data_IF_937660761953
#
_entry.id   IF_937660761953
#
_cell.length_a   1.000
_cell.length_b   1.000
_cell.length_c   1.000
_cell.angle_alpha   90.00
_cell.angle_beta   90.00
_cell.angle_gamma   90.00
#
_symmetry.space_group_name_H-M   'P 1'
#
loop_
_entity.id
_entity.type
_entity.pdbx_description
1 polymer ?
#
# COMPACT_ATOMS: atom_id res chain seq x y z
N UNK A 1 0.66 24.70 -17.82
CA UNK A 1 0.37 23.36 -16.35
C UNK A 1 0.80 22.02 -16.45
N UNK A 2 -0.34 21.19 -16.78
CA UNK A 2 0.16 19.71 -16.84
C UNK A 2 0.89 19.16 -17.28
N UNK A 3 1.16 19.72 -18.91
CA UNK A 3 2.49 19.53 -19.60
C UNK A 3 3.78 19.30 -18.78
N UNK A 4 3.59 21.16 -18.15
CA UNK A 4 4.87 21.53 -17.43
C UNK A 4 5.35 20.36 -16.34
N UNK A 5 4.41 20.18 -15.53
CA UNK A 5 4.25 19.30 -13.98
C UNK A 5 4.88 18.01 -14.82
N UNK A 6 4.13 17.28 -15.63
CA UNK A 6 4.40 15.98 -16.05
C UNK A 6 5.97 16.38 -16.95
N UNK A 7 6.53 17.38 -17.45
CA UNK A 7 8.12 17.53 -17.37
C UNK A 7 8.92 17.48 -16.44
N UNK A 8 8.92 18.02 -15.23
CA UNK A 8 9.46 18.54 -14.15
C UNK A 8 9.26 17.12 -13.30
N UNK A 9 8.02 16.45 -13.40
CA UNK A 9 8.09 14.85 -12.83
C UNK A 9 8.95 13.85 -12.96
N UNK A 10 9.11 13.95 -14.69
CA UNK A 10 9.90 13.09 -15.60
C UNK A 10 11.23 13.53 -15.18
N UNK A 11 12.01 14.61 -15.22
CA UNK A 11 13.02 15.14 -15.14
C UNK A 11 13.75 14.78 -14.05
N UNK A 12 12.84 15.08 -12.56
CA UNK A 12 13.33 14.43 -10.96
C UNK A 12 12.97 13.02 -11.17
N UNK A 13 12.44 12.43 -11.92
CA UNK A 13 12.76 10.45 -12.19
C UNK A 13 14.01 9.98 -12.67
N UNK A 14 14.09 10.72 -13.69
CA UNK A 14 15.69 10.61 -14.46
C UNK A 14 17.22 10.59 -13.21
N UNK A 15 16.95 12.47 -12.72
CA UNK A 15 17.97 12.36 -11.77
C UNK A 15 17.92 11.48 -10.60
N UNK A 16 16.85 11.04 -10.09
CA UNK A 16 16.48 9.83 -9.32
C UNK A 16 16.98 8.82 -9.22
N UNK A 17 16.94 7.89 -10.90
CA UNK A 17 17.42 6.63 -11.57
C UNK A 17 18.80 6.96 -11.51
N UNK A 18 19.77 8.31 -11.64
CA UNK A 18 20.75 8.23 -12.01
C UNK A 18 21.49 8.39 -10.44
N UNK A 19 20.83 8.51 -9.70
CA UNK A 19 21.62 8.41 -8.52
C UNK A 19 21.96 6.95 -8.24
N UNK A 20 20.22 6.17 -7.71
CA UNK A 20 20.61 4.72 -7.75
C UNK A 20 21.49 4.35 -8.56
N UNK A 21 22.19 4.59 -9.75
CA UNK A 21 22.99 3.89 -10.36
C UNK A 21 24.34 4.14 -10.02
N UNK A 22 24.24 5.55 -9.18
CA UNK A 22 25.74 5.63 -8.52
C UNK A 22 25.79 4.94 -7.74
N UNK A 23 24.95 4.67 -6.25
CA UNK A 23 25.33 4.02 -5.35
C UNK A 23 25.20 2.40 -5.99
N UNK A 24 24.77 1.90 -7.04
CA UNK A 24 24.53 0.67 -7.22
C UNK A 24 26.00 0.00 -7.50
N UNK A 25 27.21 1.30 -7.83
CA UNK A 25 28.21 1.33 -8.58
C UNK A 25 29.64 0.86 -7.42
N UNK A 26 30.16 -0.35 -7.21
CA UNK A 26 31.09 -0.51 -6.31
C UNK A 26 32.29 -0.41 -6.72
N UNK A 27 32.97 1.24 -7.55
CA UNK A 27 34.27 1.67 -7.52
C UNK A 27 34.57 3.03 -7.49
N UNK A 28 34.75 3.33 -6.42
CA UNK A 28 35.68 4.37 -5.85
C UNK A 28 36.53 3.97 -4.97
N UNK A 29 36.95 2.74 -4.76
CA UNK A 29 38.48 2.23 -4.06
C UNK A 29 39.17 2.54 -5.03
N UNK A 30 40.26 3.58 -4.81
CA UNK A 30 40.99 3.85 -6.00
C UNK A 30 41.34 5.30 -6.35
N UNK A 31 41.54 6.19 -5.97
CA UNK A 31 42.54 7.61 -6.39
C UNK A 31 42.92 8.37 -4.92
N UNK A 32 43.43 7.54 -3.88
CA UNK A 32 44.13 8.19 -2.89
C UNK A 32 45.80 8.63 -3.57
N UNK A 33 45.49 9.66 -4.53
CA UNK A 33 46.63 10.55 -5.17
C UNK A 33 47.40 11.15 -3.98
N UNK A 34 48.50 10.45 -3.57
CA UNK A 34 49.33 11.49 -2.68
C UNK A 34 49.54 12.81 -3.09
N UNK A 35 49.20 13.54 -2.40
CA UNK A 35 50.18 15.24 -2.50
C UNK A 35 50.42 15.07 -1.17
N UNK A 36 51.74 15.36 -0.53
CA UNK A 36 52.41 15.31 0.37
C UNK A 36 52.99 17.17 0.60
N UNK A 37 53.43 17.28 1.40
CA UNK A 37 53.81 18.98 1.56
C UNK A 37 52.29 19.91 1.99
N UNK A 38 52.48 20.69 2.91
CA UNK A 38 53.26 20.94 4.28
C UNK A 38 52.32 21.98 5.08
N UNK A 39 52.16 22.09 6.50
CA UNK A 39 53.38 21.69 7.24
C UNK A 39 52.25 22.01 9.34
N UNK A 40 52.87 21.14 10.53
CA UNK A 40 53.20 21.62 11.81
C UNK A 40 51.57 22.63 11.82
N UNK A 41 51.27 21.79 13.29
CA UNK A 41 50.93 22.31 14.60
C UNK A 41 50.09 21.60 15.72
N UNK A 42 51.06 20.92 16.68
CA UNK A 42 51.20 20.28 17.88
C UNK A 42 49.81 20.76 19.03
N UNK A 43 49.38 19.33 19.55
CA UNK A 43 48.86 19.16 20.44
C UNK A 43 47.31 19.54 21.12
N UNK A 44 46.84 18.96 22.13
CA UNK A 44 46.44 16.92 22.09
C UNK A 44 44.98 16.34 22.59
N UNK A 45 45.05 15.57 22.57
CA UNK A 45 44.03 15.24 22.84
C UNK A 45 43.48 15.12 24.43
N UNK A 46 41.51 15.27 25.04
CA UNK A 46 40.99 14.22 25.65
C UNK A 46 39.35 15.21 25.21
N UNK A 47 38.64 14.59 26.04
CA UNK A 47 37.51 14.31 26.50
C UNK A 47 36.04 14.42 25.90
N UNK A 48 34.89 13.55 26.43
CA UNK A 48 33.40 13.28 26.25
C UNK A 48 33.26 12.86 25.68
N UNK A 49 33.15 11.15 25.00
CA UNK A 49 31.72 10.57 24.34
C UNK A 49 30.59 10.65 25.46
N UNK A 50 29.57 12.00 24.69
CA UNK A 50 28.82 12.10 24.91
C UNK A 50 27.66 12.08 23.63
N UNK A 51 26.74 11.02 23.64
CA UNK A 51 25.52 10.99 22.99
C UNK A 51 25.29 11.75 21.42
N UNK A 52 25.29 11.43 20.66
CA UNK A 52 24.43 11.65 19.27
C UNK A 52 23.61 10.44 18.31
N UNK A 53 23.08 9.81 19.42
CA UNK A 53 21.85 9.12 19.36
C UNK A 53 20.70 9.81 18.14
N UNK A 54 21.41 10.17 17.04
CA UNK A 54 19.88 10.14 16.00
C UNK A 54 20.60 10.17 14.31
N UNK A 55 21.36 8.37 14.71
CA UNK A 55 20.87 7.66 13.52
C UNK A 55 19.97 7.24 12.99
N UNK A 56 19.26 7.54 12.42
CA UNK A 56 17.82 7.08 11.96
C UNK A 56 18.05 6.61 10.56
N UNK A 57 18.97 5.77 10.68
CA UNK A 57 19.17 5.24 9.64
C UNK A 57 18.87 3.81 9.42
N UNK A 58 18.65 2.99 9.84
CA UNK A 58 18.01 1.70 10.61
C UNK A 58 16.90 1.02 10.48
N UNK A 59 15.77 2.21 9.81
CA UNK A 59 14.53 1.51 9.56
C UNK A 59 13.92 1.43 8.80
N UNK A 60 14.80 0.55 7.46
CA UNK A 60 14.20 -0.24 6.41
C UNK A 60 15.92 -0.73 6.07
N UNK A 61 15.85 -2.47 6.63
CA UNK A 61 16.29 -3.49 5.73
C UNK A 61 16.11 -4.14 4.53
N UNK A 62 17.16 -3.35 4.00
CA UNK A 62 16.27 -3.97 2.28
C UNK A 62 16.76 -5.44 1.68
N UNK A 63 17.23 -6.48 3.02
CA UNK A 63 16.97 -7.85 2.94
C UNK A 63 15.83 -8.55 3.55
N UNK A 64 14.66 -7.66 4.33
CA UNK A 64 13.32 -7.92 4.41
C UNK A 64 12.65 -8.23 3.49
N UNK A 65 13.16 -9.31 1.93
CA UNK A 65 12.43 -9.64 1.24
C UNK A 65 11.24 -10.44 1.85
N UNK A 66 10.12 -10.67 1.12
CA UNK A 66 8.79 -11.16 1.62
C UNK A 66 8.82 -12.53 2.58
N UNK A 67 8.76 -12.64 3.79
CA UNK A 67 9.18 -13.55 4.09
C UNK A 67 8.19 -15.01 3.81
N UNK A 68 6.95 -15.01 3.26
CA UNK A 68 5.90 -15.45 3.09
C UNK A 68 5.39 -15.25 2.02
N UNK A 69 5.53 -15.46 0.40
CA UNK A 69 4.21 -14.82 -0.78
C UNK A 69 4.15 -16.32 -1.50
N UNK A 70 2.52 -16.12 -1.94
CA UNK A 70 2.30 -17.43 -2.47
C UNK A 70 1.32 -16.31 -4.09
N UNK A 71 1.61 -16.78 -5.42
CA UNK A 71 0.29 -16.28 -6.04
C UNK A 71 -0.47 -16.80 -7.02
N UNK A 72 -1.59 -16.82 -7.50
CA UNK A 72 -2.86 -17.60 -8.14
C UNK A 72 -3.57 -16.76 -8.94
N UNK A 73 -3.70 -17.62 -10.34
CA UNK A 73 -4.05 -16.87 -11.60
C UNK A 73 -5.39 -17.80 -11.26
N UNK A 74 -6.69 -16.95 -11.29
CA UNK A 74 -7.71 -16.98 -11.35
C UNK A 74 -8.70 -16.92 -12.60
N UNK A 75 -10.02 -17.41 -13.10
CA UNK A 75 -10.98 -16.96 -14.08
C UNK A 75 -11.98 -16.70 -13.29
N UNK A 76 -12.94 -15.68 -13.51
CA UNK A 76 -13.63 -14.84 -13.09
C UNK A 76 -14.92 -15.12 -14.21
N UNK A 77 -16.46 -14.84 -14.13
CA UNK A 77 -17.04 -15.29 -14.52
C UNK A 77 -17.93 -16.02 -15.05
N UNK A 78 -19.21 -16.32 -15.98
CA UNK A 78 -19.92 -17.67 -16.23
C UNK A 78 -19.38 -17.62 -17.87
N UNK A 79 -19.73 -16.59 -18.21
CA UNK A 79 -19.71 -16.46 -19.70
C UNK A 79 -18.51 -15.48 -20.67
N UNK A 80 -18.20 -14.59 -20.26
CA UNK A 80 -16.70 -13.70 -20.53
C UNK A 80 -16.41 -14.15 -19.20
N UNK A 81 -14.89 -14.88 -19.62
CA UNK A 81 -13.86 -15.00 -18.43
C UNK A 81 -12.95 -13.97 -18.54
N UNK A 82 -13.10 -13.59 -17.31
CA UNK A 82 -11.78 -12.05 -17.14
C UNK A 82 -10.30 -12.80 -15.81
N UNK A 83 -9.53 -13.16 -16.39
CA UNK A 83 -8.24 -13.75 -15.96
C UNK A 83 -7.73 -12.22 -15.29
N UNK A 84 -7.60 -12.87 -13.38
CA UNK A 84 -7.36 -12.15 -12.55
C UNK A 84 -5.82 -12.52 -12.17
N UNK A 85 -5.28 -12.02 -11.57
CA UNK A 85 -3.64 -11.93 -10.58
C UNK A 85 -4.39 -12.07 -9.60
N UNK A 86 -4.13 -13.08 -8.12
CA UNK A 86 -4.18 -12.97 -6.61
C UNK A 86 -2.77 -12.97 -5.94
N UNK A 87 -3.02 -12.48 -5.23
CA UNK A 87 -1.02 -12.88 -4.50
C UNK A 87 -1.49 -12.81 -2.58
N UNK A 88 -1.29 -13.62 -2.25
CA UNK A 88 -1.27 -13.18 -0.43
C UNK A 88 0.36 -13.06 -0.30
N UNK A 89 0.40 -12.32 0.84
CA UNK A 89 1.84 -11.56 1.39
C UNK A 89 1.72 -11.73 2.84
N UNK A 90 2.92 -12.44 3.58
CA UNK A 90 3.09 -11.75 4.55
C UNK A 90 4.13 -10.66 5.15
N UNK A 91 3.27 -9.05 4.92
CA UNK A 91 4.10 -8.04 5.05
C UNK A 91 3.79 -6.91 6.04
N UNK A 92 4.37 -5.55 6.46
CA UNK A 92 3.53 -4.66 7.17
C UNK A 92 3.50 -3.84 5.69
N UNK A 93 2.25 -3.83 6.08
CA UNK A 93 1.38 -2.95 4.75
C UNK A 93 1.98 -1.15 5.11
N UNK A 94 2.73 -0.96 5.78
CA UNK A 94 3.51 0.31 5.38
C UNK A 94 4.28 0.04 4.74
N UNK A 95 5.42 -1.16 4.91
CA UNK A 95 6.29 -1.40 3.51
C UNK A 95 6.21 -0.51 2.28
N UNK A 96 5.43 -0.51 1.73
CA UNK A 96 4.49 -0.74 0.27
C UNK A 96 4.55 0.84 0.11
N UNK A 97 4.48 1.82 1.56
CA UNK A 97 4.02 3.05 1.48
C UNK A 97 5.80 3.84 1.86
N UNK A 98 6.61 3.34 1.81
CA UNK A 98 8.10 3.89 2.13
C UNK A 98 8.76 4.43 1.17
N UNK A 99 9.74 5.29 1.45
CA UNK A 99 10.14 6.00 0.22
C UNK A 99 11.43 5.66 0.16
N UNK A 100 12.01 4.82 0.74
CA UNK A 100 13.48 4.30 0.49
C UNK A 100 13.75 4.35 -1.07
N UNK A 101 14.85 4.61 -1.63
CA UNK A 101 15.58 4.56 -3.02
C UNK A 101 15.67 2.89 -3.62
N UNK A 102 14.81 2.76 -3.98
CA UNK A 102 14.78 1.26 -5.26
C UNK A 102 14.11 1.15 -6.43
N UNK A 103 14.37 0.34 -7.16
CA UNK A 103 13.94 0.39 -8.40
C UNK A 103 12.26 0.36 -8.34
N UNK A 104 11.78 -0.42 -7.10
CA UNK A 104 10.58 -0.66 -7.66
C UNK A 104 9.62 1.30 -7.11
N UNK A 105 10.38 1.79 -6.25
CA UNK A 105 10.09 2.75 -6.37
C UNK A 105 9.90 3.77 -7.16
N UNK A 106 10.56 3.63 -8.21
CA UNK A 106 11.40 4.07 -9.69
C UNK A 106 10.46 4.14 -10.80
N UNK A 107 10.29 2.49 -10.84
CA UNK A 107 9.22 1.78 -11.28
C UNK A 107 7.67 2.22 -11.18
N UNK A 108 7.44 2.19 -9.88
CA UNK A 108 6.15 2.68 -9.42
C UNK A 108 5.70 4.48 -10.32
N UNK A 109 7.06 5.07 -9.76
CA UNK A 109 7.10 6.68 -10.03
C UNK A 109 7.09 6.76 -11.97
N UNK A 110 7.47 5.64 -12.43
CA UNK A 110 7.32 6.04 -14.01
C UNK A 110 5.79 5.75 -14.43
N UNK A 111 5.35 4.79 -13.44
CA UNK A 111 3.62 4.29 -14.01
C UNK A 111 2.83 5.25 -13.43
N UNK A 112 3.06 6.75 -13.40
CA UNK A 112 1.84 7.64 -12.36
C UNK A 112 1.45 8.30 -13.81
N UNK A 113 1.67 8.16 -15.06
CA UNK A 113 0.96 8.80 -15.88
C UNK A 113 0.66 7.41 -16.96
N UNK A 114 0.76 6.28 -16.60
CA UNK A 114 0.75 5.11 -17.42
C UNK A 114 -0.90 4.48 -17.12
N UNK A 115 -1.17 3.61 -17.53
CA UNK A 115 -2.75 3.04 -17.35
C UNK A 115 -1.96 2.28 -16.08
N UNK A 116 -0.94 1.97 -15.57
CA UNK A 116 -0.99 1.01 -14.24
C UNK A 116 -0.62 1.66 -13.46
N UNK A 117 -2.03 2.41 -12.51
CA UNK A 117 -2.11 2.85 -11.07
C UNK A 117 -1.71 1.64 -9.92
N UNK A 118 -0.81 2.03 -9.06
CA UNK A 118 -1.24 0.68 -7.95
C UNK A 118 -1.41 1.54 -6.67
N UNK A 119 -2.28 0.60 -5.50
CA UNK A 119 -3.37 1.82 -4.34
C UNK A 119 -2.95 0.07 -3.71
N UNK A 120 -3.18 0.89 -2.17
CA UNK A 120 -3.00 0.80 -1.04
C UNK A 120 -4.31 0.36 -0.01
N UNK A 121 -5.01 -0.16 0.61
CA UNK A 121 -5.85 0.46 1.65
C UNK A 121 -5.51 -0.14 2.80
N UNK A 122 -4.84 1.02 3.70
CA UNK A 122 -4.76 0.89 4.73
C UNK A 122 -6.06 1.38 5.67
N UNK A 123 -6.00 0.45 7.47
CA UNK A 123 -7.22 1.14 8.18
C UNK A 123 -6.75 2.91 8.81
N UNK A 124 -7.81 2.87 9.13
CA UNK A 124 -8.03 4.19 9.62
C UNK A 124 -8.63 4.65 10.66
N UNK A 125 -8.18 5.40 11.66
CA UNK A 125 -9.16 6.03 13.01
C UNK A 125 -10.35 6.94 12.18
N UNK A 126 -11.03 6.86 12.90
CA UNK A 126 -12.43 7.86 12.59
C UNK A 126 -12.06 9.82 12.37
N UNK A 127 -10.95 9.78 13.41
CA UNK A 127 -10.12 10.96 14.16
C UNK A 127 -9.48 11.37 12.82
N UNK A 128 -9.66 12.50 11.90
CA UNK A 128 -9.05 13.02 10.88
C UNK A 128 -8.67 14.37 11.62
N UNK A 129 -8.14 14.33 13.04
CA UNK A 129 -7.72 15.16 13.97
C UNK A 129 -5.88 15.22 13.28
N UNK A 130 -5.46 16.47 13.27
CA UNK A 130 -4.02 16.82 12.73
C UNK A 130 -2.77 16.16 13.76
N UNK A 131 -3.17 16.08 15.84
CA UNK A 131 -2.80 15.53 16.22
C UNK A 131 -2.89 13.62 15.97
N UNK A 132 -3.72 12.81 15.29
CA UNK A 132 -3.57 11.61 14.77
C UNK A 132 -3.34 11.60 13.86
N UNK A 133 -3.56 12.17 12.94
CA UNK A 133 -2.90 12.25 11.29
C UNK A 133 -1.41 12.40 11.80
N UNK A 134 -1.05 13.00 12.53
CA UNK A 134 0.64 13.24 12.25
C UNK A 134 1.19 12.13 13.81
N UNK A 135 0.38 12.06 14.83
CA UNK A 135 0.81 10.34 15.06
C UNK A 135 0.72 9.34 14.57
N UNK A 136 0.20 8.87 13.54
CA UNK A 136 0.50 7.47 12.81
C UNK A 136 1.54 7.17 12.04
N UNK A 137 2.31 6.20 12.03
CA UNK A 137 3.51 5.77 11.35
C UNK A 137 3.51 6.11 9.61
N UNK A 138 2.13 5.54 9.45
CA UNK A 138 2.16 5.65 7.62
C UNK A 138 2.34 7.47 7.70
N UNK A 139 1.91 8.21 8.30
CA UNK A 139 2.52 10.10 8.40
C UNK A 139 3.57 9.92 8.62
N UNK A 140 4.13 9.57 9.72
CA UNK A 140 5.59 10.25 10.21
C UNK A 140 6.46 9.54 8.57
N UNK A 141 6.17 8.12 8.13
CA UNK A 141 7.46 8.02 7.35
C UNK A 141 6.97 8.51 6.11
N UNK A 142 5.83 9.41 5.58
CA UNK A 142 5.52 10.27 4.73
C UNK A 142 6.31 12.08 4.77
N UNK A 143 5.85 12.21 5.92
CA UNK A 143 6.40 13.50 6.49
C UNK A 143 7.92 13.53 6.27
N UNK A 144 8.68 12.41 6.24
CA UNK A 144 10.27 12.60 6.00
C UNK A 144 10.55 12.46 4.26
N UNK A 145 9.65 12.77 3.29
CA UNK A 145 9.50 12.59 2.10
C UNK A 145 8.94 13.70 1.63
N UNK A 146 9.23 14.41 0.55
CA UNK A 146 8.81 15.28 -0.60
C UNK A 146 8.33 14.82 -1.23
N UNK A 147 6.79 15.15 -1.22
CA UNK A 147 5.65 14.94 -2.22
C UNK A 147 5.96 15.84 -3.75
N UNK A 148 6.44 15.20 -4.82
CA UNK A 148 7.04 15.92 -6.04
C UNK A 148 5.64 16.10 -7.22
N UNK A 149 4.60 15.90 -7.28
CA UNK A 149 3.70 16.20 -7.84
C UNK A 149 1.84 16.29 -7.31
N UNK A 150 1.37 15.96 -5.80
CA UNK A 150 0.88 16.26 -5.62
C UNK A 150 0.68 17.26 -4.42
N UNK A 151 -0.40 17.79 -3.72
CA UNK A 151 -0.61 18.61 -2.77
C UNK A 151 0.31 17.76 -1.39
N UNK A 152 1.15 17.94 -0.39
CA UNK A 152 1.32 17.20 0.64
C UNK A 152 0.08 16.61 1.59
N UNK A 153 0.56 16.09 2.40
CA UNK A 153 -0.46 14.99 2.97
C UNK A 153 -1.31 15.88 3.71
N UNK A 154 -0.80 16.89 4.40
CA UNK A 154 -1.64 17.97 5.41
C UNK A 154 -2.92 18.67 4.89
N UNK A 155 -1.97 19.62 3.84
CA UNK A 155 -2.68 19.73 2.26
C UNK A 155 -3.90 18.90 1.86
N UNK A 156 -3.64 17.47 1.60
CA UNK A 156 -4.77 16.93 1.15
C UNK A 156 -5.67 16.55 2.74
N UNK A 157 -5.30 16.53 3.49
CA UNK A 157 -6.36 16.38 5.03
C UNK A 157 -7.12 17.53 5.00
N UNK A 158 -6.65 18.57 5.16
CA UNK A 158 -7.28 19.91 5.18
C UNK A 158 -8.45 19.74 3.51
N UNK A 159 -8.34 19.36 2.56
CA UNK A 159 -9.15 19.16 1.49
C UNK A 159 -10.05 18.09 1.94
N UNK A 160 -9.83 17.15 2.74
CA UNK A 160 -10.94 16.36 2.64
C UNK A 160 -11.69 16.94 3.80
N UNK A 161 -10.97 17.36 5.24
CA UNK A 161 -12.09 18.18 5.87
C UNK A 161 -13.01 18.84 5.50
N UNK A 162 -13.32 19.83 4.48
CA UNK A 162 -13.60 20.35 4.15
C UNK A 162 -14.37 19.80 2.86
N UNK A 163 -14.38 18.99 2.29
CA UNK A 163 -15.51 18.50 1.85
C UNK A 163 -16.50 17.74 2.71
N UNK A 164 -15.91 17.14 3.54
CA UNK A 164 -16.26 16.45 4.65
C UNK A 164 -17.54 17.43 5.83
N UNK A 165 -17.02 18.59 5.88
CA UNK A 165 -18.18 19.67 6.06
C UNK A 165 -19.01 20.42 4.95
N UNK A 166 -19.19 19.86 3.72
CA UNK A 166 -19.74 20.78 2.89
C UNK A 166 -21.21 19.32 2.80
N UNK A 167 -20.57 18.02 3.15
CA UNK A 167 -21.30 16.71 2.84
C UNK A 167 -22.43 17.09 4.67
N UNK A 168 -22.04 17.90 5.30
CA UNK A 168 -23.14 18.24 6.47
C UNK A 168 -24.04 18.01 6.29
N UNK A 169 -25.61 17.36 6.64
CA UNK A 169 -26.63 17.55 6.06
C UNK A 169 -27.47 18.69 6.75
N UNK A 170 -28.38 19.97 6.02
CA UNK A 170 -28.69 20.80 6.84
C UNK A 170 -29.56 21.54 8.05
N UNK A 171 -30.15 19.62 8.59
CA UNK A 171 -30.27 20.06 10.00
C UNK A 171 -29.17 19.78 11.00
N UNK A 172 -28.22 19.54 11.00
CA UNK A 172 -26.75 19.71 11.19
C UNK A 172 -26.17 20.91 11.55
N UNK A 173 -26.28 21.81 10.32
CA UNK A 173 -25.47 22.85 10.47
C UNK A 173 -26.36 23.90 11.40
N UNK A 174 -27.16 24.34 11.69
CA UNK A 174 -27.81 24.66 13.04
C UNK A 174 -27.26 25.06 14.40
N UNK A 175 -26.81 23.19 14.55
CA UNK A 175 -25.79 23.11 15.72
C UNK A 175 -24.10 24.18 16.11
N UNK A 176 -24.76 25.21 16.92
CA UNK A 176 -23.47 25.95 17.34
C UNK A 176 -22.64 25.48 17.93
N UNK A 177 -22.43 24.14 18.01
CA UNK A 177 -20.93 23.68 18.24
C UNK A 177 -20.32 23.25 17.46
N UNK A 178 -18.63 23.65 17.32
CA UNK A 178 -18.00 23.48 16.59
C UNK A 178 -17.09 22.10 16.43
N UNK A 179 -18.03 21.36 16.52
CA UNK A 179 -17.70 19.64 15.91
C UNK A 179 -17.64 19.38 14.79
N UNK A 180 -16.45 19.20 14.09
CA UNK A 180 -15.77 18.69 12.77
C UNK A 180 -16.81 17.35 12.56
N UNK A 181 -17.07 17.28 10.77
CA UNK A 181 -18.19 16.15 11.04
C UNK A 181 -17.39 14.91 10.99
N UNK A 182 -17.67 13.60 12.26
CA UNK A 182 -16.36 12.24 12.21
C UNK A 182 -17.43 11.30 11.21
N UNK A 183 -15.83 10.99 10.84
CA UNK A 183 -16.14 9.64 9.64
C UNK A 183 -16.76 8.43 10.80
N UNK A 184 -17.50 7.91 9.84
CA UNK A 184 -17.95 6.80 10.89
C UNK A 184 -17.63 5.32 10.29
N UNK A 185 -17.38 4.14 10.84
CA UNK A 185 -16.81 3.14 10.30
C UNK A 185 -17.34 2.35 9.07
N UNK A 186 -16.47 2.52 8.22
CA UNK A 186 -16.62 1.90 6.89
C UNK A 186 -16.90 2.94 5.64
N UNK A 187 -16.75 4.30 6.38
CA UNK A 187 -16.69 5.30 5.24
C UNK A 187 -15.17 5.27 4.83
N UNK A 188 -14.56 5.54 3.29
CA UNK A 188 -13.25 5.69 2.65
C UNK A 188 -13.34 7.32 2.46
N UNK A 189 -11.62 7.52 2.46
CA UNK A 189 -10.92 8.90 2.19
C UNK A 189 -9.46 8.23 1.08
N UNK A 190 -9.41 9.01 0.41
CA UNK A 190 -8.02 9.27 -0.35
C UNK A 190 -7.16 9.75 -0.41
N UNK A 191 -5.76 9.72 -0.38
CA UNK A 191 -4.79 10.63 -0.61
C UNK A 191 -3.85 10.17 -1.46
N UNK A 192 -3.37 10.63 -2.45
CA UNK A 192 -2.24 10.62 -3.48
C UNK A 192 -1.06 11.09 -3.53
N UNK A 193 -0.03 10.33 -3.83
CA UNK A 193 1.38 10.17 -3.64
C UNK A 193 2.24 9.70 -4.73
N UNK A 194 2.88 10.65 -5.41
CA UNK A 194 4.23 10.08 -6.07
C UNK A 194 5.31 9.44 -5.93
N UNK A 195 6.13 9.79 -4.62
CA UNK A 195 6.62 9.38 -4.48
C UNK A 195 7.14 7.97 -3.63
N UNK A 196 6.05 7.03 -3.47
CA UNK A 196 5.63 6.14 -2.60
C UNK A 196 6.61 4.84 -3.43
N UNK A 197 7.07 3.75 -2.69
CA UNK A 197 7.26 2.26 -3.54
C UNK A 197 6.70 1.79 -4.09
N UNK A 198 5.32 1.59 -3.70
CA UNK A 198 4.33 0.65 -4.42
C UNK A 198 2.76 1.10 -4.60
N UNK A 199 2.60 2.41 -4.51
CA UNK A 199 1.17 2.69 -4.47
C UNK A 199 1.46 4.57 -5.23
N UNK A 200 0.23 4.73 -5.70
CA UNK A 200 -0.33 6.01 -6.03
C UNK A 200 -1.60 6.55 -5.19
N UNK A 201 -1.97 5.67 -4.62
CA UNK A 201 -3.58 5.81 -4.14
C UNK A 201 -3.62 5.12 -2.93
N UNK A 202 -3.99 5.93 -1.76
CA UNK A 202 -3.69 4.94 -0.76
C UNK A 202 -5.44 5.20 -0.44
N UNK A 203 -6.20 4.69 -0.19
CA UNK A 203 -7.49 4.58 0.64
C UNK A 203 -7.67 4.17 1.96
N UNK A 204 -8.22 5.12 2.31
CA UNK A 204 -8.19 5.24 4.05
C UNK A 204 -9.50 4.69 3.98
N UNK A 205 -9.81 3.05 4.77
CA UNK A 205 -10.88 2.55 5.52
C UNK A 205 -11.32 2.85 6.82
N UNK A 206 -12.15 3.70 7.23
CA UNK A 206 -12.23 3.65 8.79
C UNK A 206 -12.93 2.73 9.79
N UNK A 207 -11.89 2.57 10.31
CA UNK A 207 -12.06 0.68 10.97
C UNK A 207 -11.31 1.59 12.89
N UNK A 208 -12.16 0.66 13.61
CA UNK A 208 -11.51 0.44 14.89
C UNK A 208 -11.40 -0.62 15.75
N UNK A 209 -11.00 -0.85 16.75
CA UNK A 209 -10.43 -1.69 17.50
C UNK A 209 -12.00 -3.12 17.50
N UNK A 210 -13.06 -2.18 17.22
CA UNK A 210 -14.32 -3.48 18.11
C UNK A 210 -14.28 -4.06 16.67
N UNK A 211 -13.56 -4.36 15.26
CA UNK A 211 -13.14 -5.71 14.61
C UNK A 211 -12.81 -6.78 14.90
N UNK A 212 -11.72 -6.33 15.98
CA UNK A 212 -11.31 -7.58 16.92
C UNK A 212 -12.12 -8.45 17.08
N UNK A 213 -13.50 -7.83 17.87
CA UNK A 213 -14.17 -8.77 18.79
C UNK A 213 -15.57 -8.81 18.46
N UNK A 214 -15.86 -8.34 17.27
CA UNK A 214 -17.11 -8.15 16.55
C UNK A 214 -17.53 -8.87 15.75
N UNK A 215 -18.57 -9.96 15.15
CA UNK A 215 -18.77 -11.05 14.25
C UNK A 215 -19.08 -10.09 13.27
N UNK A 216 -17.86 -9.90 11.93
CA UNK A 216 -18.38 -9.25 10.90
C UNK A 216 -18.99 -10.41 10.00
N UNK A 217 -19.99 -9.67 8.83
CA UNK A 217 -20.41 -10.39 7.85
C UNK A 217 -20.72 -9.16 6.69
N UNK A 218 -21.17 -10.23 5.98
CA UNK A 218 -20.55 -9.12 4.07
C UNK A 218 -21.44 -8.25 4.50
N UNK A 219 -22.75 -7.68 5.03
CA UNK A 219 -22.91 -6.65 5.22
C UNK A 219 -22.62 -5.49 6.53
N UNK A 220 -21.53 -5.88 6.51
CA UNK A 220 -20.63 -5.04 7.80
C UNK A 220 -20.18 -3.88 7.28
N UNK A 221 -19.81 -2.13 7.88
CA UNK A 221 -19.75 -1.18 6.80
C UNK A 221 -18.27 -1.26 6.27
N UNK A 222 -17.47 -1.60 7.42
CA UNK A 222 -15.83 -1.98 6.70
C UNK A 222 -15.94 -3.00 5.66
N UNK A 223 -16.55 -4.16 5.38
CA UNK A 223 -16.78 -4.63 3.94
C UNK A 223 -17.57 -4.11 2.48
N UNK A 224 -18.44 -3.34 2.96
CA UNK A 224 -19.05 -2.36 2.13
C UNK A 224 -18.08 -1.22 2.09
N UNK A 225 -17.48 -0.67 2.33
CA UNK A 225 -15.91 -0.02 2.34
C UNK A 225 -15.21 -0.25 0.91
N UNK A 226 -14.74 -1.51 1.57
CA UNK A 226 -13.76 -2.63 0.46
C UNK A 226 -14.52 -2.32 -0.71
N UNK A 227 -15.86 -2.64 -0.65
CA UNK A 227 -16.75 -3.04 -2.30
C UNK A 227 -15.96 -1.52 -2.65
N UNK A 228 -16.40 -0.72 -2.21
CA UNK A 228 -16.65 1.00 -2.47
C UNK A 228 -15.31 1.16 -3.29
N UNK A 229 -14.21 0.75 -2.23
CA UNK A 229 -12.83 0.75 -2.95
C UNK A 229 -12.51 0.19 -4.36
N UNK A 230 -12.64 -1.29 -4.29
CA UNK A 230 -12.64 -2.04 -5.56
C UNK A 230 -13.65 -1.57 -6.59
N UNK A 231 -14.45 -0.98 -6.29
CA UNK A 231 -15.43 -0.04 -7.10
C UNK A 231 -14.62 0.87 -7.72
N UNK A 232 -13.86 1.64 -7.25
CA UNK A 232 -13.49 3.17 -7.50
C UNK A 232 -12.06 2.79 -8.35
N UNK A 233 -11.47 1.48 -7.75
CA UNK A 233 -10.43 1.01 -8.05
C UNK A 233 -10.65 0.60 -9.85
N UNK A 234 -11.82 -0.28 -10.11
CA UNK A 234 -12.00 -0.90 -11.33
C UNK A 234 -12.18 0.19 -12.22
N UNK A 235 -13.30 1.60 -11.39
CA UNK A 235 -13.44 2.53 -12.45
C UNK A 235 -12.31 3.80 -12.78
N UNK A 236 -11.25 3.76 -12.37
CA UNK A 236 -9.96 4.03 -12.60
C UNK A 236 -9.03 3.37 -13.08
N UNK A 237 -9.36 2.45 -13.26
CA UNK A 237 -8.59 1.59 -13.93
C UNK A 237 -7.27 1.55 -13.45
N UNK A 238 -7.14 0.98 -11.94
CA UNK A 238 -6.07 1.00 -10.80
C UNK A 238 -5.96 -1.36 -11.35
N UNK A 239 -4.65 -0.95 -11.74
CA UNK A 239 -4.17 -1.90 -12.16
C UNK A 239 -3.93 -3.19 -11.05
N UNK A 240 -2.87 -2.93 -9.74
CA UNK A 240 -2.22 -3.25 -8.65
C UNK A 240 -3.23 -2.57 -7.35
N UNK A 241 -3.65 -3.63 -6.87
CA UNK A 241 -3.98 -2.90 -5.18
C UNK A 241 -4.03 -4.22 -3.98
N UNK A 242 -3.63 -3.35 -2.93
CA UNK A 242 -3.24 -4.37 -1.35
C UNK A 242 -4.49 -3.66 -0.61
N UNK A 243 -4.66 -4.97 -0.01
CA UNK A 243 -5.13 -5.22 0.82
C UNK A 243 -5.47 -5.82 1.92
N UNK A 244 -5.62 -5.65 3.30
CA UNK A 244 -5.75 -6.07 4.67
C UNK A 244 -6.48 -7.43 4.60
N UNK A 245 -5.81 -8.34 4.79
CA UNK A 245 -6.69 -9.61 4.35
C UNK A 245 -7.83 -9.74 5.81
N UNK A 246 -7.07 -9.56 6.95
CA UNK A 246 -7.85 -9.81 8.00
C UNK A 246 -8.36 -8.58 8.76
N UNK A 247 -8.21 -7.41 7.94
CA UNK A 247 -8.49 -6.03 8.62
C UNK A 247 -7.90 -6.03 10.02
N UNK A 248 -6.65 -5.93 9.72
CA UNK A 248 -5.54 -5.72 10.44
C UNK A 248 -4.55 -5.14 10.44
N UNK A 249 -3.76 -4.27 11.16
CA UNK A 249 -2.08 -3.83 10.85
C UNK A 249 -0.85 -5.06 11.32
N UNK A 250 -1.51 -5.60 12.86
CA UNK A 250 -0.28 -5.95 13.12
C UNK A 250 -1.35 -6.97 13.70
N UNK A 251 -0.73 -8.43 14.11
CA UNK A 251 -1.17 -9.30 15.10
C UNK A 251 -0.87 -8.63 16.78
N UNK A 252 -2.33 -9.47 17.29
CA UNK A 252 -2.14 -9.09 18.52
C UNK A 252 -2.81 -10.56 19.36
N UNK A 253 -2.19 -10.49 20.68
CA UNK A 253 -2.04 -12.17 21.48
C UNK A 253 -3.70 -12.49 21.17
N UNK A 254 -5.00 -11.74 21.47
CA UNK A 254 -5.89 -12.27 21.21
C UNK A 254 -6.42 -13.27 20.24
N UNK A 255 -5.95 -13.02 19.28
CA UNK A 255 -6.13 -13.32 17.78
C UNK A 255 -5.87 -14.96 17.43
N UNK A 256 -6.87 -15.75 17.28
CA UNK A 256 -6.82 -17.22 17.09
C UNK A 256 -6.73 -17.56 15.43
N UNK A 257 -5.80 -18.65 15.44
CA UNK A 257 -5.43 -19.26 13.99
C UNK A 257 -7.43 -19.47 13.07
N UNK A 258 -8.55 -19.85 14.26
CA UNK A 258 -9.35 -20.18 13.75
C UNK A 258 -10.47 -18.87 13.51
N UNK A 259 -10.14 -17.59 14.33
CA UNK A 259 -10.62 -16.50 13.97
C UNK A 259 -9.93 -15.61 12.56
N UNK A 260 -8.84 -16.25 11.96
CA UNK A 260 -7.56 -15.73 11.05
C UNK A 260 -8.15 -16.42 9.85
N UNK A 261 -8.58 -17.99 10.01
CA UNK A 261 -9.12 -18.85 9.01
C UNK A 261 -10.81 -18.02 8.57
N UNK A 262 -11.84 -17.61 9.35
CA UNK A 262 -12.75 -17.22 9.35
C UNK A 262 -12.94 -16.00 8.91
N UNK A 263 -12.10 -15.01 9.13
CA UNK A 263 -12.22 -13.81 8.83
C UNK A 263 -11.69 -13.71 7.43
N UNK A 264 -10.57 -13.94 7.15
CA UNK A 264 -9.73 -14.62 5.51
C UNK A 264 -11.41 -15.06 4.18
N UNK A 265 -12.07 -16.17 4.76
CA UNK A 265 -12.77 -16.85 4.11
C UNK A 265 -13.58 -15.74 3.82
N UNK A 266 -14.28 -15.36 4.74
CA UNK A 266 -15.55 -14.19 4.55
C UNK A 266 -14.64 -12.93 3.43
N UNK A 267 -13.66 -12.38 3.93
CA UNK A 267 -12.87 -11.49 3.25
C UNK A 267 -12.88 -11.71 1.45
N UNK A 268 -12.63 -12.93 1.40
CA UNK A 268 -11.94 -13.51 -0.20
C UNK A 268 -13.72 -13.44 -0.64
N UNK A 269 -14.07 -14.24 -0.01
CA UNK A 269 -15.60 -14.51 -0.63
C UNK A 269 -16.36 -13.24 -1.18
N UNK A 270 -16.28 -12.40 -0.29
CA UNK A 270 -16.40 -10.73 -0.64
C UNK A 270 -16.38 -10.15 -1.46
N UNK A 271 -14.95 -10.24 -1.39
CA UNK A 271 -13.91 -9.48 -2.60
C UNK A 271 -14.41 -10.10 -4.02
N UNK A 272 -14.42 -11.62 -3.97
CA UNK A 272 -14.43 -12.38 -5.23
C UNK A 272 -16.23 -11.94 -5.99
N UNK A 273 -16.84 -11.89 -4.88
CA UNK A 273 -18.46 -11.30 -5.08
C UNK A 273 -18.30 -9.64 -5.78
N UNK A 274 -17.74 -9.19 -5.32
CA UNK A 274 -17.61 -7.60 -5.41
C UNK A 274 -16.62 -7.79 -6.80
N UNK A 275 -15.69 -8.64 -7.24
CA UNK A 275 -15.01 -8.37 -8.80
C UNK A 275 -15.81 -8.89 -9.80
N UNK A 276 -16.87 -9.98 -9.46
CA UNK A 276 -17.59 -10.38 -10.57
C UNK A 276 -19.19 -9.11 -10.88
N UNK A 277 -19.20 -8.68 -9.78
CA UNK A 277 -20.50 -7.32 -10.10
C UNK A 277 -19.69 -6.55 -10.62
N UNK A 278 -18.44 -6.03 -10.35
CA UNK A 278 -17.86 -4.42 -11.12
C UNK A 278 -17.30 -5.13 -12.73
N UNK A 279 -17.40 -6.88 -12.46
CA UNK A 279 -16.95 -6.93 -14.15
C UNK A 279 -18.17 -6.77 -15.40
N UNK A 280 -19.51 -7.22 -14.18
CA UNK A 280 -20.70 -7.85 -14.93
C UNK A 280 -21.60 -6.07 -15.23
N UNK A 281 -21.08 -5.05 -13.97
CA UNK A 281 -22.50 -3.83 -14.29
C UNK A 281 -21.28 -3.05 -15.19
N UNK A 282 -20.01 -2.71 -15.80
CA UNK A 282 -18.99 -1.70 -16.31
C UNK A 282 -18.77 -2.37 -17.64
N UNK A 283 -18.70 -3.50 -18.37
CA UNK A 283 -18.70 -4.10 -19.26
C UNK A 283 -17.72 -3.14 -20.19
N UNK A 284 -16.50 -3.29 -19.26
CA UNK A 284 -15.54 -2.08 -19.93
C UNK A 284 -14.61 -3.77 -20.81
N UNK A 285 -14.47 -4.17 -21.93
CA UNK A 285 -13.55 -5.20 -22.46
C UNK A 285 -12.23 -5.29 -22.52
N UNK A 286 -11.29 -4.15 -21.80
CA UNK A 286 -9.92 -4.55 -21.87
C UNK A 286 -9.81 -5.12 -20.46
N UNK A 287 -9.30 -6.03 -20.64
CA UNK A 287 -8.85 -7.46 -19.68
C UNK A 287 -7.68 -7.49 -19.72
N UNK A 288 -7.00 -6.09 -19.49
CA UNK A 288 -5.55 -5.68 -18.51
C UNK A 288 -5.88 -6.97 -17.03
N UNK A 289 -4.40 -7.34 -17.26
CA UNK A 289 -4.01 -8.19 -16.34
C UNK A 289 -4.47 -7.35 -14.32
N UNK A 290 -5.79 -7.22 -13.54
CA UNK A 290 -5.29 -6.66 -12.57
C UNK A 290 -5.19 -7.48 -11.32
N UNK A 291 -4.54 -7.24 -11.03
CA UNK A 291 -3.63 -8.08 -9.41
C UNK A 291 -4.58 -7.40 -8.35
N UNK A 292 -5.14 -8.86 -7.09
CA UNK A 292 -5.31 -8.11 -5.88
C UNK A 292 -4.44 -8.83 -5.00
N UNK A 293 -3.58 -8.23 -4.16
CA UNK A 293 -2.72 -8.63 -3.16
C UNK A 293 -3.13 -8.24 -1.72
N UNK A 294 -3.64 -9.52 -1.35
CA UNK A 294 -4.12 -9.63 0.20
C UNK A 294 -2.86 -9.82 1.06
N UNK A 295 -2.81 -9.13 2.21
CA UNK A 295 -1.79 -8.98 2.81
C UNK A 295 -2.20 -9.27 4.18
N UNK A 296 -1.20 -10.06 4.81
CA UNK A 296 -1.39 -10.12 6.06
C UNK A 296 0.03 -10.04 7.22
N UNK A 297 -0.10 -9.91 8.56
CA UNK A 297 0.66 -8.75 9.04
C UNK A 297 2.05 -9.85 9.03
N UNK A 298 2.96 -9.26 9.11
CA UNK A 298 4.20 -9.96 9.44
C UNK A 298 4.35 -10.94 10.35
N UNK A 299 5.57 -11.47 10.45
CA UNK A 299 5.76 -12.48 11.97
C UNK A 299 4.22 -13.31 12.09
N UNK A 300 3.40 -13.37 11.42
CA UNK A 300 2.72 -14.84 11.24
C UNK A 300 3.61 -16.19 11.29
N UNK A 301 2.80 -17.29 11.64
CA UNK A 301 3.55 -18.55 11.52
C UNK A 301 3.60 -19.33 9.82
N UNK A 302 4.70 -19.59 9.93
CA UNK A 302 4.32 -20.49 8.56
C UNK A 302 3.19 -21.78 8.49
N UNK A 303 2.52 -22.36 9.49
CA UNK A 303 1.11 -23.25 9.53
C UNK A 303 0.28 -22.34 8.81
N UNK A 304 0.13 -20.98 10.06
CA UNK A 304 -0.85 -19.77 9.94
C UNK A 304 -0.78 -19.45 7.79
N UNK A 305 -0.11 -19.39 7.86
CA UNK A 305 0.27 -18.55 6.40
C UNK A 305 -0.24 -19.65 5.08
N UNK A 306 0.02 -20.98 5.32
CA UNK A 306 -0.17 -22.22 4.21
C UNK A 306 -1.77 -22.54 4.64
N UNK A 307 -2.49 -22.37 5.78
CA UNK A 307 -3.50 -22.73 6.07
C UNK A 307 -4.49 -21.51 5.49
N UNK A 308 -3.91 -20.42 5.55
CA UNK A 308 -4.33 -19.06 4.99
C UNK A 308 -4.18 -19.28 3.29
N UNK A 309 -3.16 -19.37 2.88
CA UNK A 309 -2.84 -19.64 1.28
C UNK A 309 -3.87 -20.97 1.34
N UNK A 310 -4.11 -22.41 1.72
CA UNK A 310 -4.99 -23.38 1.58
C UNK A 310 -6.64 -23.03 0.95
N UNK A 311 -7.08 -21.44 1.65
CA UNK A 311 -8.21 -20.89 1.52
C UNK A 311 -8.75 -20.53 -0.37
N UNK A 312 -7.39 -19.88 -0.77
CA UNK A 312 -7.44 -19.67 -2.34
C UNK A 312 -8.04 -20.39 -3.06
N UNK A 313 -7.88 -21.72 -3.13
CA UNK A 313 -8.49 -22.46 -4.49
C UNK A 313 -9.59 -23.20 -4.22
N UNK A 314 -10.15 -23.01 -2.33
CA UNK A 314 -11.68 -23.10 -2.21
C UNK A 314 -12.48 -22.04 -2.45
N UNK A 315 -12.23 -20.76 -2.49
CA UNK A 315 -12.84 -19.77 -3.04
C UNK A 315 -12.74 -19.03 -4.15
N UNK A 316 -12.01 -19.77 -4.97
CA UNK A 316 -11.47 -19.06 -5.99
C UNK A 316 -11.44 -20.45 -7.22
N UNK A 317 -11.98 -20.15 -8.78
CA UNK A 317 -11.74 -21.03 -9.77
C UNK A 317 -10.10 -21.07 -10.31
N UNK A 318 -9.25 -21.58 -9.91
CA UNK A 318 -7.59 -21.31 -10.73
C UNK A 318 -7.75 -21.85 -11.87
N UNK A 319 -6.86 -20.73 -12.80
CA UNK A 319 -6.61 -21.60 -13.74
C UNK A 319 -5.47 -22.24 -13.93
N UNK A 320 -5.98 -23.31 -14.75
CA UNK A 320 -4.85 -25.00 -14.56
C UNK A 320 -3.76 -24.59 -15.79
N UNK A 321 -2.69 -24.35 -15.30
CA UNK A 321 -1.72 -24.28 -16.65
C UNK A 321 -1.85 -25.72 -17.54
N UNK A 322 -1.89 -25.27 -18.63
CA UNK A 322 -1.81 -26.17 -20.09
C UNK A 322 -0.45 -26.79 -20.25
N UNK A 323 -0.38 -28.01 -19.35
CA UNK A 323 0.57 -28.62 -19.86
C UNK A 323 0.96 -29.32 -21.00
N UNK A 324 2.12 -29.21 -22.01
CA UNK A 324 2.19 -29.49 -23.56
C UNK A 324 2.98 -30.83 -23.31
N UNK A 325 2.37 -31.75 -23.02
CA UNK A 325 2.82 -33.36 -23.14
C UNK A 325 3.81 -33.06 -24.79
N UNK A 326 5.11 -33.59 -24.82
CA UNK A 326 4.94 -33.97 -26.40
C UNK A 326 4.80 -35.19 -26.47
N UNK A 327 3.94 -35.33 -27.65
CA UNK A 327 3.64 -36.57 -28.64
C UNK A 327 4.81 -36.98 -29.58
N UNK A 328 5.52 -37.59 -27.96
CA UNK A 328 6.91 -38.55 -29.02
C UNK A 328 5.89 -39.77 -29.69
N UNK A 329 5.73 -39.42 -30.68
CA UNK A 329 5.51 -40.61 -31.83
C UNK A 329 5.26 -40.04 -33.14
N UNK A 330 6.37 -41.04 -33.55
CA UNK A 330 6.72 -40.64 -34.87
C UNK A 330 7.41 -42.15 -35.20
#
# INVERSE_FOLDING_TARGET
IRSDQKREFYSWIKNTYEDLLKDSCPNSIGNAKTNSLDQNDDFPANISNEEKENSFSDFVDISDEFEMQESYTINLGSQLKTTHNLRLIAANMLKFCSNVLTPHRIQTAMSLYSNSLSAIVLLADESLTSSATTKSDFAKMIMNSSENHFPELHSQFELIKADLNRLKPANEQNQKNGQNYRLKMGDVYITRHSNLSEAHVIFHIVADDSIRHAEINSRHPVILGLRNILKIAYIYDISNIYLPLLLLDKMYEDITIQWCLKRAELILKCVKGFMIEMSSLLSISDSENKTIQFVVPKGISQELFTALSSIFPTVFRLSNPLFLTKNDNI
#
